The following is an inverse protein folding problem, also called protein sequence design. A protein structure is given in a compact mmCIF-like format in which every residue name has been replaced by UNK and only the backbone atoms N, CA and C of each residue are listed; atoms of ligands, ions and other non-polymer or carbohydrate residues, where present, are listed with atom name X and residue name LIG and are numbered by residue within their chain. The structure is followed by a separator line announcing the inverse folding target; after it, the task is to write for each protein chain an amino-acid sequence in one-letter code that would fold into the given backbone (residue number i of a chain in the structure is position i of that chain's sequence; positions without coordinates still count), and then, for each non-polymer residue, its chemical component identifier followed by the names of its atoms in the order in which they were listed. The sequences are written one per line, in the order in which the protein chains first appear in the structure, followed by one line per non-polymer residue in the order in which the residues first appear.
data_IF_616911053030
#
_entry.id   IF_616911053030
#
_cell.length_a   1.000
_cell.length_b   1.000
_cell.length_c   1.000
_cell.angle_alpha   90.00
_cell.angle_beta   90.00
_cell.angle_gamma   90.00
#
_symmetry.space_group_name_H-M   'P 1'
#
loop_
_entity.id
_entity.type
_entity.pdbx_description
1 polymer ?
#
# COMPACT_ATOMS: atom_id res chain seq x y z
N UNK A 1 -21.05 -24.77 -20.36
CA UNK A 1 -20.60 -23.88 -20.78
C UNK A 1 -20.34 -22.59 -19.88
N UNK A 2 -20.84 -22.24 -20.14
CA UNK A 2 -20.39 -20.84 -20.10
C UNK A 2 -20.02 -20.44 -18.85
N UNK A 3 -19.24 -21.15 -18.57
CA UNK A 3 -18.97 -21.21 -17.20
C UNK A 3 -17.87 -20.60 -16.82
N UNK A 4 -17.65 -19.25 -16.40
CA UNK A 4 -16.79 -18.30 -16.28
C UNK A 4 -15.65 -19.62 -15.65
N UNK A 5 -14.31 -18.88 -15.72
CA UNK A 5 -13.08 -19.50 -15.66
C UNK A 5 -13.17 -19.25 -14.25
N UNK A 6 -12.41 -20.34 -13.53
CA UNK A 6 -12.38 -20.21 -12.10
C UNK A 6 -11.56 -19.02 -11.98
N UNK A 7 -11.91 -18.84 -11.09
CA UNK A 7 -11.54 -17.33 -10.53
C UNK A 7 -10.76 -17.00 -9.57
N UNK A 8 -9.43 -16.70 -9.67
CA UNK A 8 -8.47 -17.20 -8.95
C UNK A 8 -8.66 -15.89 -8.14
N UNK A 9 -8.79 -16.20 -6.68
CA UNK A 9 -8.94 -15.37 -5.83
C UNK A 9 -7.34 -14.39 -5.51
N UNK A 10 -7.08 -13.65 -5.23
CA UNK A 10 -5.42 -13.19 -5.52
C UNK A 10 -5.61 -12.67 -3.70
N UNK A 11 -4.48 -12.70 -3.40
CA UNK A 11 -4.63 -12.33 -1.72
C UNK A 11 -4.05 -11.03 -1.78
N UNK A 12 -4.56 -9.95 -0.83
CA UNK A 12 -4.51 -8.42 -1.17
C UNK A 12 -3.24 -8.20 -1.17
N UNK A 13 -1.70 -8.75 -0.84
CA UNK A 13 -0.70 -8.68 -1.48
C UNK A 13 -0.39 -9.24 -2.12
N UNK A 14 -0.21 -10.01 -2.89
CA UNK A 14 -0.21 -10.28 -4.35
C UNK A 14 -1.21 -8.92 -5.51
N UNK A 15 -2.27 -8.80 -5.33
CA UNK A 15 -2.88 -7.22 -5.67
C UNK A 15 -1.89 -6.33 -5.45
N UNK A 16 -1.79 -5.98 -4.38
CA UNK A 16 -0.58 -4.70 -4.32
C UNK A 16 0.43 -4.55 -5.18
N UNK A 17 1.15 -5.65 -5.09
CA UNK A 17 2.54 -6.15 -5.56
C UNK A 17 2.25 -6.03 -6.80
N UNK A 18 0.91 -6.81 -7.79
CA UNK A 18 1.17 -6.58 -9.26
C UNK A 18 0.80 -5.11 -9.62
N UNK A 19 0.11 -4.41 -8.50
CA UNK A 19 -0.29 -3.27 -8.84
C UNK A 19 1.18 -2.77 -8.89
N UNK A 20 2.00 -2.56 -7.77
CA UNK A 20 3.10 -1.71 -8.04
C UNK A 20 3.98 -2.09 -9.43
N UNK A 21 4.26 -3.59 -9.40
CA UNK A 21 4.80 -4.10 -10.73
C UNK A 21 4.77 -3.13 -12.19
N UNK A 22 3.09 -2.96 -12.25
CA UNK A 22 2.61 -2.01 -13.50
C UNK A 22 3.01 -0.86 -13.02
N UNK A 23 2.99 -0.16 -12.06
CA UNK A 23 3.47 1.34 -11.83
C UNK A 23 4.65 1.74 -11.93
N UNK A 24 5.28 0.75 -11.68
CA UNK A 24 6.73 0.80 -12.16
C UNK A 24 7.20 0.80 -13.26
N UNK A 25 6.85 -0.47 -14.12
CA UNK A 25 6.76 -0.50 -15.71
C UNK A 25 6.09 0.59 -16.38
N UNK A 26 5.03 1.59 -16.26
CA UNK A 26 5.06 3.01 -16.84
C UNK A 26 6.10 3.65 -16.85
N UNK A 27 7.31 3.72 -15.31
CA UNK A 27 8.70 4.62 -15.82
C UNK A 27 8.41 5.70 -15.64
N UNK A 28 7.19 6.18 -14.57
CA UNK A 28 6.89 7.76 -14.48
C UNK A 28 7.86 8.50 -13.96
N UNK A 29 8.91 7.83 -12.99
CA UNK A 29 9.50 8.62 -12.92
C UNK A 29 11.28 9.12 -13.83
N UNK A 30 11.37 8.10 -14.46
CA UNK A 30 11.96 8.81 -15.62
C UNK A 30 11.39 10.12 -16.52
N UNK A 31 9.98 9.80 -16.49
CA UNK A 31 9.01 10.76 -17.57
C UNK A 31 8.55 12.19 -17.04
N UNK A 32 9.48 11.97 -15.98
CA UNK A 32 9.51 13.25 -14.79
C UNK A 32 7.62 13.87 -14.55
N UNK A 33 7.09 12.19 -14.31
CA UNK A 33 5.76 12.71 -13.20
C UNK A 33 6.37 11.76 -12.32
N UNK A 34 6.70 12.96 -11.32
CA UNK A 34 6.80 12.74 -10.03
C UNK A 34 5.82 12.35 -8.78
N UNK A 35 4.90 13.33 -9.39
CA UNK A 35 3.56 14.39 -8.29
C UNK A 35 2.48 12.34 -8.52
N UNK A 36 2.86 12.46 -10.04
CA UNK A 36 1.69 10.79 -10.52
C UNK A 36 1.96 9.77 -9.69
N UNK A 37 3.60 9.68 -9.91
CA UNK A 37 3.87 8.54 -9.33
C UNK A 37 3.78 8.21 -7.75
N UNK A 38 3.48 8.79 -7.35
CA UNK A 38 3.36 9.38 -5.50
C UNK A 38 2.16 8.72 -5.19
N UNK A 39 1.36 10.03 -6.05
CA UNK A 39 -0.31 9.40 -5.96
C UNK A 39 -0.87 8.24 -6.06
N UNK A 40 0.09 7.35 -7.17
CA UNK A 40 -0.45 6.18 -7.80
C UNK A 40 0.03 5.32 -6.44
N UNK A 41 1.24 5.09 -6.11
CA UNK A 41 2.13 4.49 -5.20
C UNK A 41 1.12 4.79 -3.95
N UNK A 42 0.98 6.10 -3.69
CA UNK A 42 -0.57 6.10 -2.04
C UNK A 42 -1.33 5.75 -2.55
N UNK A 43 -2.16 5.25 -3.76
CA UNK A 43 -2.89 4.35 -3.71
C UNK A 43 -3.40 3.12 -3.63
N UNK A 44 -1.95 2.92 -4.12
CA UNK A 44 -1.90 1.08 -3.75
C UNK A 44 -1.92 0.83 -3.00
N UNK A 45 -0.57 1.45 -1.72
CA UNK A 45 -0.84 0.89 -0.31
C UNK A 45 -2.31 1.09 0.23
N UNK A 46 -3.17 2.24 0.05
CA UNK A 46 -4.28 2.38 0.95
C UNK A 46 -5.50 1.51 0.67
N UNK A 47 -5.07 0.63 -0.95
CA UNK A 47 -6.17 0.18 -1.02
C UNK A 47 -5.25 -1.62 -0.56
N UNK A 48 -4.20 -1.62 -0.08
CA UNK A 48 -3.98 -2.82 -0.09
C UNK A 48 -4.22 -2.71 1.94
N UNK A 49 -4.42 -1.38 2.65
CA UNK A 49 -4.64 -1.96 3.72
C UNK A 49 -6.41 -1.95 3.64
N UNK A 50 -7.12 -1.45 2.75
CA UNK A 50 -7.98 -1.59 2.67
C UNK A 50 -8.68 -3.10 2.72
N UNK A 51 -7.83 -3.60 1.98
CA UNK A 51 -8.28 -5.52 1.53
C UNK A 51 -7.77 -6.06 2.33
N UNK A 52 -7.04 -5.56 3.08
CA UNK A 52 -6.08 -6.42 4.59
C UNK A 52 -6.86 -6.77 5.76
N UNK A 53 -7.04 -5.30 5.68
CA UNK A 53 -7.59 -4.95 7.19
C UNK A 53 -8.81 -4.41 7.19
N UNK A 54 -9.36 -4.05 6.15
CA UNK A 54 -10.94 -3.85 5.92
C UNK A 54 -11.23 -2.01 6.57
N UNK A 55 -9.61 -1.36 6.57
CA UNK A 55 -10.21 0.09 6.81
C UNK A 55 -10.61 0.63 5.46
N UNK A 56 -11.31 1.84 5.14
CA UNK A 56 -11.74 2.67 4.63
C UNK A 56 -10.71 3.92 4.32
N UNK A 57 -9.66 2.85 3.26
CA UNK A 57 -8.24 4.27 2.95
C UNK A 57 -8.68 4.95 2.17
N UNK A 58 -9.15 4.37 0.70
CA UNK A 58 -8.92 5.29 -0.47
C UNK A 58 -9.50 6.32 -0.03
N UNK A 59 -10.52 6.22 0.48
CA UNK A 59 -11.43 7.45 0.32
C UNK A 59 -11.60 8.77 1.42
N UNK A 60 -10.09 8.53 2.34
CA UNK A 60 -10.36 9.15 3.19
C UNK A 60 -9.18 10.19 3.00
N UNK A 61 -8.58 10.93 3.80
CA UNK A 61 -8.04 12.04 3.97
C UNK A 61 -6.37 11.41 4.29
N UNK A 62 -5.46 11.26 4.76
CA UNK A 62 -4.41 10.92 5.58
C UNK A 62 -4.59 10.66 7.02
N UNK A 63 -5.04 12.18 7.23
CA UNK A 63 -5.20 12.55 8.68
C UNK A 63 -6.50 11.18 9.56
N UNK A 64 -7.23 11.09 8.39
CA UNK A 64 -8.91 10.62 8.53
C UNK A 64 -8.25 9.37 8.79
N UNK A 65 -7.25 8.62 7.95
CA UNK A 65 -7.35 7.45 8.17
C UNK A 65 -6.51 6.72 9.01
N UNK A 66 -5.13 7.89 9.13
CA UNK A 66 -4.20 7.41 10.49
C UNK A 66 -5.20 7.24 11.95
N UNK A 67 -6.30 8.27 11.98
CA UNK A 67 -7.32 8.30 13.49
C UNK A 67 -8.14 7.22 13.41
N UNK A 68 -8.50 6.34 12.08
CA UNK A 68 -9.41 5.56 12.13
C UNK A 68 -8.68 4.07 12.44
N UNK A 69 -7.28 4.21 12.10
CA UNK A 69 -6.32 3.07 12.84
C UNK A 69 -5.88 3.26 14.02
N UNK A 70 -6.08 4.02 14.35
CA UNK A 70 -5.73 4.59 16.07
C UNK A 70 -6.67 3.70 17.07
N UNK A 71 -7.97 3.81 16.57
CA UNK A 71 -9.83 3.61 17.31
C UNK A 71 -9.98 2.67 16.89
N UNK A 72 -8.83 1.48 15.77
CA UNK A 72 -9.26 0.20 15.34
C UNK A 72 -9.09 -0.31 16.36
N UNK A 73 -8.40 -0.49 17.77
CA UNK A 73 -7.62 -1.63 18.41
C UNK A 73 -7.98 -2.82 18.64
N UNK A 74 -8.91 -3.12 18.75
CA UNK A 74 -9.99 -3.75 19.17
C UNK A 74 -10.19 -5.05 18.04
N UNK A 75 -9.98 -4.46 16.72
CA UNK A 75 -10.25 -5.16 15.48
C UNK A 75 -8.79 -6.56 15.46
N UNK A 76 -9.23 -8.12 15.10
CA UNK A 76 -8.36 -8.90 15.33
C UNK A 76 -6.96 -8.99 13.99
N UNK A 77 -7.48 -7.64 12.86
CA UNK A 77 -6.24 -7.74 12.07
C UNK A 77 -5.71 -6.28 12.39
N UNK A 78 -5.73 -5.72 13.58
CA UNK A 78 -4.81 -4.27 13.48
C UNK A 78 -3.06 -4.64 13.52
N UNK A 79 -2.68 -3.74 13.00
CA UNK A 79 -1.76 -2.94 12.72
C UNK A 79 -0.93 -2.91 13.95
N UNK A 80 0.33 -3.77 13.93
CA UNK A 80 1.35 -3.26 14.93
C UNK A 80 1.84 -2.06 15.06
N UNK A 81 2.40 -1.00 16.24
CA UNK A 81 2.29 0.16 16.16
C UNK A 81 3.52 0.12 15.05
N UNK A 82 4.33 -0.33 15.19
CA UNK A 82 5.95 0.20 14.69
C UNK A 82 5.49 -0.12 13.08
N UNK A 83 4.40 -0.52 12.77
CA UNK A 83 3.85 -0.84 10.94
C UNK A 83 3.29 0.81 10.95
N UNK A 84 2.18 0.82 12.00
CA UNK A 84 1.72 2.07 11.83
C UNK A 84 2.17 3.67 11.83
N UNK A 85 3.64 3.51 12.13
CA UNK A 85 4.25 4.83 12.44
C UNK A 85 4.99 4.57 10.88
N UNK A 86 5.44 3.46 10.53
CA UNK A 86 6.02 3.82 9.08
C UNK A 86 4.90 4.35 7.74
N UNK A 87 3.60 3.13 7.94
CA UNK A 87 2.47 3.75 7.05
C UNK A 87 2.62 5.76 7.18
N UNK A 88 2.44 5.58 8.69
CA UNK A 88 2.46 7.15 8.95
C UNK A 88 2.84 7.87 7.93
N UNK A 89 4.57 7.64 7.82
CA UNK A 89 5.36 8.27 7.19
C UNK A 89 5.82 8.18 5.86
N UNK A 90 5.16 7.31 5.72
CA UNK A 90 4.80 7.08 4.12
C UNK A 90 3.58 7.55 3.43
N UNK A 91 2.63 7.73 3.88
CA UNK A 91 1.57 8.64 3.81
C UNK A 91 1.97 10.22 3.58
N UNK A 92 2.30 9.88 4.71
CA UNK A 92 2.48 12.10 4.89
C UNK A 92 3.66 12.31 3.96
N UNK A 93 4.34 11.43 3.30
CA UNK A 93 5.60 11.69 2.19
C UNK A 93 5.24 12.18 1.38
N UNK A 94 4.11 11.12 0.39
CA UNK A 94 3.56 11.07 -0.43
C UNK A 94 2.90 12.40 -0.32
N UNK A 95 1.87 12.94 0.24
CA UNK A 95 1.16 13.78 0.30
C UNK A 95 2.26 15.12 0.18
N UNK A 96 3.25 15.21 1.04
CA UNK A 96 4.12 16.57 0.96
C UNK A 96 4.89 16.74 -0.98
N UNK A 97 4.96 15.73 -1.31
CA UNK A 97 5.19 15.61 -3.06
C UNK A 97 3.87 15.84 -3.71
N UNK A 98 2.73 14.98 -3.49
CA UNK A 98 1.82 15.35 -4.21
C UNK A 98 1.30 16.90 -3.83
N UNK A 99 1.51 17.86 -3.37
CA UNK A 99 1.14 18.83 -3.13
C UNK A 99 1.76 20.02 -3.41
N UNK A 100 3.02 19.32 -3.70
CA UNK A 100 4.25 19.84 -4.41
C UNK A 100 5.27 20.98 -3.47
N UNK A 101 4.61 20.77 -2.23
CA UNK A 101 5.61 21.02 -0.96
C UNK A 101 6.75 20.43 -1.05
N UNK A 102 7.28 19.52 -1.60
CA UNK A 102 8.99 18.49 -0.98
C UNK A 102 8.50 18.04 -2.95
N UNK A 103 10.14 18.10 -2.99
CA UNK A 103 10.22 17.36 -4.64
C UNK A 103 11.43 16.34 -4.13
N UNK A 104 11.01 15.34 -4.40
CA UNK A 104 11.96 14.27 -3.50
C UNK A 104 12.85 13.92 -4.68
N UNK A 105 14.13 13.51 -4.06
CA UNK A 105 15.09 13.30 -5.37
C UNK A 105 15.39 11.71 -5.80
N UNK A 106 15.94 10.84 -6.60
CA UNK A 106 15.60 9.68 -7.45
C UNK A 106 15.77 8.82 -6.32
N UNK A 107 16.93 9.17 -5.26
CA UNK A 107 17.26 8.23 -4.44
C UNK A 107 15.96 7.97 -3.44
N UNK A 108 15.28 9.21 -2.98
CA UNK A 108 14.04 9.19 -1.96
C UNK A 108 12.71 8.39 -3.00
N UNK A 109 13.09 8.58 -4.22
CA UNK A 109 11.54 7.71 -4.78
C UNK A 109 11.55 6.55 -4.74
N UNK A 110 13.31 5.95 -4.74
CA UNK A 110 13.49 4.59 -4.69
C UNK A 110 13.12 4.20 -3.58
N UNK A 111 13.33 4.72 -2.76
CA UNK A 111 13.22 4.36 -0.97
C UNK A 111 11.81 4.11 -0.83
N UNK A 112 11.06 5.19 -1.56
CA UNK A 112 9.42 4.61 -1.73
C UNK A 112 8.92 3.69 -1.84
N UNK A 113 9.50 3.63 -2.85
CA UNK A 113 9.24 1.94 -3.49
C UNK A 113 9.23 1.01 -2.40
N UNK A 114 11.07 0.93 -1.95
CA UNK A 114 11.27 -0.15 -0.90
C UNK A 114 10.30 0.13 -0.03
N UNK A 115 9.87 1.25 0.66
CA UNK A 115 9.34 0.91 1.57
C UNK A 115 7.95 0.38 1.65
N UNK A 116 7.27 1.15 0.36
CA UNK A 116 5.77 0.01 -0.13
C UNK A 116 5.70 -1.60 0.00
N UNK A 117 6.94 -2.24 -0.71
CA UNK A 117 7.40 -3.33 -0.90
C UNK A 117 7.37 -4.02 0.46
N UNK A 118 8.38 -3.44 1.26
CA UNK A 118 8.55 -3.86 2.85
C UNK A 118 7.37 -3.68 3.62
N UNK A 119 6.87 -2.82 3.63
CA UNK A 119 5.98 -2.83 4.16
C UNK A 119 4.47 -4.06 4.22
N UNK A 120 4.50 -4.59 2.45
CA UNK A 120 3.61 -4.73 2.51
C UNK A 120 3.86 -6.78 2.43
N UNK A 121 4.87 -6.81 2.63
CA UNK A 121 5.80 -7.98 3.11
C UNK A 121 5.58 -8.48 4.41
N UNK A 122 5.56 -7.55 5.58
CA UNK A 122 5.97 -7.32 6.71
C UNK A 122 4.56 -7.57 7.26
N UNK A 123 3.27 -7.23 6.47
CA UNK A 123 2.23 -6.96 7.18
C UNK A 123 0.72 -8.10 6.03
N UNK A 124 1.52 -9.27 5.32
CA UNK A 124 0.64 -9.53 4.66
C UNK A 124 0.30 -10.94 5.75
N UNK A 125 -1.09 -11.69 5.31
CA UNK A 125 -1.15 -12.96 6.12
C UNK A 125 -0.50 -14.02 5.60
N UNK A 126 0.50 -14.54 6.66
CA UNK A 126 0.91 -15.49 7.01
C UNK A 126 0.48 -17.03 7.04
N UNK A 127 -0.41 -17.07 7.99
CA UNK A 127 -0.69 -18.46 8.76
C UNK A 127 -1.11 -19.33 7.25
N UNK A 128 -2.14 -19.03 6.50
CA UNK A 128 -2.98 -19.66 5.61
C UNK A 128 -1.33 -20.29 4.88
N UNK A 129 -0.62 -19.87 4.47
CA UNK A 129 0.12 -20.80 3.47
C UNK A 129 0.67 -21.55 4.43
N UNK A 130 1.51 -21.24 5.11
CA UNK A 130 2.14 -22.03 6.41
C UNK A 130 1.17 -23.45 6.22
N UNK A 131 -0.37 -23.50 6.90
CA UNK A 131 -1.04 -24.48 6.71
C UNK A 131 -0.91 -25.39 6.12
N UNK A 132 -0.84 -24.72 4.48
CA UNK A 132 -0.94 -25.46 3.43
C UNK A 132 0.06 -26.41 3.25
N UNK A 133 0.97 -25.71 3.48
CA UNK A 133 2.40 -26.55 3.18
C UNK A 133 2.28 -27.89 4.53
N UNK A 134 1.97 -28.19 5.58
CA UNK A 134 1.50 -28.82 6.79
C UNK A 134 1.48 -30.25 6.11
#
# INVERSE_FOLDING_TARGET
ANKKPVEVLLRPEEIALQELERLLAEDLLARGKVKLFHLRISDILRHYIENRFGYQAPERTTEEFLTELSLARSQKNTLPGNQKTLLADFLTHCDLVKFAKHEPTVTESEKTVSICREFIEKTKEKGEREKVKG
#
